data_IF_717668595217
#
_entry.id   IF_717668595217
#
_cell.length_a   1.000
_cell.length_b   1.000
_cell.length_c   1.000
_cell.angle_alpha   90.00
_cell.angle_beta   90.00
_cell.angle_gamma   90.00
#
_symmetry.space_group_name_H-M   'P 1'
#
loop_
_entity.id
_entity.type
_entity.pdbx_description
1 polymer ?
#
# COMPACT_ATOMS: atom_id res chain seq x y z
N UNK A 1 4.13 -0.18 -6.73
CA UNK A 1 2.53 -0.04 -6.46
C UNK A 1 1.57 0.33 -7.58
N UNK A 2 1.25 1.52 -7.48
CA UNK A 2 0.32 1.92 -9.35
C UNK A 2 -0.09 0.82 -10.07
N UNK A 3 1.58 0.99 -11.17
CA UNK A 3 1.73 -0.04 -12.32
C UNK A 3 1.56 -1.47 -11.84
N UNK A 4 1.53 -2.06 -10.56
CA UNK A 4 2.12 -3.32 -10.17
C UNK A 4 0.29 -3.48 -9.86
N UNK A 5 -0.75 -2.81 -9.03
CA UNK A 5 -2.26 -3.41 -9.38
C UNK A 5 -2.77 -2.92 -10.69
N UNK A 6 -2.41 -2.20 -11.87
CA UNK A 6 -2.88 -2.17 -12.95
C UNK A 6 -2.66 -3.16 -14.22
N UNK A 7 -1.48 -3.91 -13.80
CA UNK A 7 -1.19 -5.00 -14.43
C UNK A 7 -2.06 -6.42 -13.63
N UNK A 8 -1.82 -6.29 -12.53
CA UNK A 8 -2.58 -7.55 -11.64
C UNK A 8 -3.30 -7.20 -11.30
N UNK A 9 -4.22 -6.41 -11.69
CA UNK A 9 -5.86 -6.28 -10.54
C UNK A 9 -5.30 -6.15 -9.26
N UNK A 10 -4.71 -6.41 -8.57
CA UNK A 10 -4.38 -6.49 -7.05
C UNK A 10 -3.24 -6.14 -6.50
N UNK A 11 -3.23 -5.74 -5.17
CA UNK A 11 -1.80 -5.72 -4.47
C UNK A 11 -1.82 -5.93 -3.12
N UNK A 12 -1.75 -7.32 -2.45
CA UNK A 12 -1.27 -7.05 -1.01
C UNK A 12 -1.17 -6.76 0.11
N UNK A 13 -1.51 -6.03 1.26
CA UNK A 13 -0.89 -5.31 1.95
C UNK A 13 0.46 -5.39 2.32
N UNK A 14 0.86 -7.11 2.61
CA UNK A 14 2.13 -7.66 3.10
C UNK A 14 3.39 -7.30 1.73
N UNK A 15 2.64 -7.38 0.58
CA UNK A 15 3.60 -6.76 -0.51
C UNK A 15 4.14 -5.75 -0.65
N UNK A 16 2.64 -4.53 -0.53
CA UNK A 16 3.32 -3.19 -0.37
C UNK A 16 4.44 -2.62 0.87
N UNK A 17 4.19 -3.31 1.76
CA UNK A 17 4.51 -3.10 3.43
C UNK A 17 6.01 -3.27 2.31
N UNK A 18 6.81 -4.39 2.25
CA UNK A 18 7.78 -5.10 1.73
C UNK A 18 8.51 -4.17 0.37
N UNK A 19 7.72 -3.74 -0.55
CA UNK A 19 8.37 -2.86 -1.57
C UNK A 19 8.86 -1.78 -1.34
N UNK A 20 7.54 -1.26 -0.28
CA UNK A 20 8.02 0.57 0.29
C UNK A 20 9.40 0.23 1.43
N UNK A 21 9.21 -0.99 1.94
CA UNK A 21 10.47 -0.97 2.87
C UNK A 21 11.84 -1.12 2.63
N UNK A 22 11.66 -2.01 1.48
CA UNK A 22 12.77 -2.58 0.34
C UNK A 22 13.29 -1.24 -0.55
N UNK A 23 12.54 -0.49 -1.17
CA UNK A 23 12.58 1.09 -1.82
C UNK A 23 12.93 1.73 -1.12
N UNK A 24 12.32 2.47 -0.23
CA UNK A 24 12.48 3.36 0.87
C UNK A 24 13.55 3.29 2.22
N UNK A 25 13.30 2.10 2.61
CA UNK A 25 13.50 1.97 4.03
C UNK A 25 12.12 2.09 5.07
N UNK A 26 13.12 1.36 6.54
CA UNK A 26 12.21 1.64 7.54
C UNK A 26 11.40 2.70 7.99
N UNK A 27 11.74 3.85 8.11
CA UNK A 27 11.34 4.97 8.00
C UNK A 27 9.86 5.59 7.73
N UNK A 28 9.56 4.33 7.26
CA UNK A 28 7.87 4.66 5.78
C UNK A 28 6.69 3.50 5.64
N UNK A 29 7.50 2.35 6.93
CA UNK A 29 6.58 1.61 7.77
C UNK A 29 6.64 1.74 8.93
N UNK A 30 5.36 1.80 9.75
CA UNK A 30 5.33 1.87 11.29
C UNK A 30 4.33 0.22 11.70
N UNK A 31 4.93 -0.16 13.45
CA UNK A 31 4.10 -1.37 13.66
C UNK A 31 3.19 -0.47 14.55
N UNK A 32 2.01 -0.94 14.31
CA UNK A 32 0.49 -0.56 14.71
C UNK A 32 0.53 -0.94 16.46
N UNK A 33 -0.55 -0.73 17.27
CA UNK A 33 -0.39 -0.92 18.65
C UNK A 33 -0.43 -2.38 19.07
N UNK A 34 -1.70 -3.43 18.02
CA UNK A 34 -1.95 -4.57 17.47
C UNK A 34 -0.73 -5.17 17.26
N UNK A 35 0.72 -4.77 17.25
CA UNK A 35 1.91 -5.68 16.52
C UNK A 35 2.04 -5.75 14.98
N UNK A 36 0.96 -4.67 13.99
CA UNK A 36 0.71 -5.18 12.94
C UNK A 36 1.41 -3.97 11.77
N UNK A 37 2.66 -5.01 10.84
CA UNK A 37 3.21 -3.76 10.03
C UNK A 37 2.02 -2.55 9.12
N UNK A 38 2.12 -1.47 8.86
CA UNK A 38 1.52 -0.68 8.16
C UNK A 38 2.61 0.41 7.13
N UNK A 39 1.72 0.76 5.99
CA UNK A 39 2.24 1.64 5.71
C UNK A 39 2.14 2.99 6.38
N UNK A 40 3.60 4.36 6.44
CA UNK A 40 3.05 5.25 6.99
C UNK A 40 2.28 6.40 6.33
N UNK A 41 1.49 7.18 6.84
CA UNK A 41 0.20 7.90 6.29
C UNK A 41 0.79 8.63 4.87
N UNK A 42 2.45 9.40 5.12
CA UNK A 42 2.42 10.20 4.34
C UNK A 42 2.77 9.47 2.02
N UNK A 43 3.25 8.32 2.97
CA UNK A 43 2.89 6.64 1.73
C UNK A 43 1.86 6.06 1.11
N UNK A 44 0.47 6.63 2.17
CA UNK A 44 -0.78 6.37 1.65
C UNK A 44 -1.21 7.69 0.95
N UNK A 45 -1.06 9.12 1.15
CA UNK A 45 -0.95 10.20 0.56
C UNK A 45 -0.63 10.18 -0.83
N UNK A 46 0.53 10.18 -1.04
CA UNK A 46 1.40 9.74 -2.30
C UNK A 46 0.77 9.13 -3.25
N UNK A 47 0.46 8.07 -2.92
CA UNK A 47 -0.10 6.66 -3.15
C UNK A 47 -1.34 7.15 -4.01
N UNK A 48 -2.03 7.90 -3.60
CA UNK A 48 -3.40 8.24 -3.59
C UNK A 48 -3.84 9.22 -4.48
N UNK A 49 -2.55 10.17 -4.54
CA UNK A 49 -2.26 11.17 -5.65
C UNK A 49 -1.58 10.19 -7.36
N UNK A 50 -1.00 9.60 -6.81
CA UNK A 50 -0.13 9.00 -8.09
C UNK A 50 -1.85 8.43 -9.01
N UNK A 51 -2.57 7.68 -8.37
CA UNK A 51 -3.69 6.69 -8.96
C UNK A 51 -5.23 7.26 -8.88
N UNK A 52 -5.08 8.95 -8.75
CA UNK A 52 -6.09 9.73 -9.06
C UNK A 52 -7.51 8.73 -8.52
N UNK A 53 -7.65 8.20 -7.59
CA UNK A 53 -8.78 7.17 -7.36
C UNK A 53 -9.14 5.81 -7.92
N UNK A 54 -8.41 5.79 -8.87
CA UNK A 54 -8.83 4.39 -10.14
C UNK A 54 -8.22 3.28 -8.70
N UNK A 55 -8.03 3.81 -8.10
CA UNK A 55 -7.78 2.16 -6.37
C UNK A 55 -8.27 2.70 -5.92
N UNK A 56 -8.95 1.72 -4.58
CA UNK A 56 -9.62 1.43 -4.01
C UNK A 56 -8.52 0.68 -3.12
N UNK A 57 -9.21 0.21 -1.40
CA UNK A 57 -8.59 0.07 -0.40
C UNK A 57 -9.84 -1.18 0.01
N UNK A 58 -9.43 -2.56 -0.13
CA UNK A 58 -10.42 -3.73 0.59
C UNK A 58 -9.86 -3.46 1.78
N UNK A 59 -10.81 -3.25 3.00
CA UNK A 59 -10.57 -3.78 4.33
C UNK A 59 -10.99 -4.89 4.97
N UNK A 60 -11.20 -5.85 3.75
CA UNK A 60 -11.67 -7.29 4.58
C UNK A 60 -10.58 -8.37 3.92
N UNK A 61 -10.10 -7.38 2.81
CA UNK A 61 -9.34 -8.11 2.30
C UNK A 61 -7.58 -8.12 2.14
N UNK A 62 -7.82 -6.91 3.13
CA UNK A 62 -6.45 -6.35 2.76
C UNK A 62 -5.51 -6.59 1.82
N UNK A 63 -6.72 -5.81 0.73
CA UNK A 63 -5.46 -5.04 -0.50
C UNK A 63 -5.94 -4.19 -1.14
N UNK A 64 -4.69 -3.71 -2.64
CA UNK A 64 -5.62 -2.49 -2.87
C UNK A 64 -6.18 -3.17 -4.41
N UNK A 65 -7.10 -2.43 -4.80
CA UNK A 65 -7.54 -3.27 -6.35
C UNK A 65 -7.97 -1.96 -7.09
N UNK A 66 -7.62 -2.45 -8.45
CA UNK A 66 -8.26 -1.30 -9.43
C UNK A 66 -9.84 -1.69 -9.56
N UNK A 67 -10.12 -0.19 -9.58
CA UNK A 67 -12.06 0.27 -9.78
C UNK A 67 -12.07 0.50 -11.22
#
# INVERSE_FOLDING_TARGET
MVETIRDRGMLRQEEAIAHVRAVYGEAYVFVNEAGNASLEKEVKKAFRKLHRGRIAWDRDGFFWAWT
#
